data_IF_861779923262
#
_entry.id   IF_861779923262
#
_cell.length_a   1.000
_cell.length_b   1.000
_cell.length_c   1.000
_cell.angle_alpha   90.00
_cell.angle_beta   90.00
_cell.angle_gamma   90.00
#
_symmetry.space_group_name_H-M   'P 1'
#
loop_
_entity.id
_entity.type
_entity.pdbx_description
1 polymer ?
#
# COMPACT_ATOMS: atom_id res chain seq x y z
N UNK A 1 -4.82 -36.19 -34.48
CA UNK A 1 -6.01 -35.97 -34.30
C UNK A 1 -7.13 -34.84 -33.75
N UNK A 2 -6.69 -35.01 -32.78
CA UNK A 2 -7.73 -34.09 -31.42
C UNK A 2 -7.74 -32.76 -31.77
N UNK A 3 -6.33 -32.57 -31.60
CA UNK A 3 -5.98 -31.12 -31.58
C UNK A 3 -5.79 -30.45 -33.14
N UNK A 4 -5.73 -30.96 -33.81
CA UNK A 4 -6.21 -30.66 -35.49
C UNK A 4 -7.24 -30.37 -35.44
N UNK A 5 -8.43 -31.01 -34.94
CA UNK A 5 -9.70 -30.86 -34.92
C UNK A 5 -10.20 -29.61 -33.94
N UNK A 6 -9.68 -29.46 -33.06
CA UNK A 6 -9.63 -28.55 -32.35
C UNK A 6 -9.37 -27.12 -32.84
N UNK A 7 -8.11 -27.16 -33.90
CA UNK A 7 -7.81 -25.96 -34.40
C UNK A 7 -8.79 -25.68 -35.83
N UNK A 8 -8.82 -26.92 -36.04
CA UNK A 8 -9.89 -26.29 -37.56
C UNK A 8 -11.24 -26.22 -37.43
N UNK A 9 -12.13 -26.55 -35.98
CA UNK A 9 -13.04 -25.84 -35.66
C UNK A 9 -13.32 -24.88 -34.58
N UNK A 10 -12.04 -23.71 -34.74
CA UNK A 10 -11.23 -22.89 -33.44
C UNK A 10 -12.28 -23.37 -32.22
N UNK A 11 -12.56 -24.15 -31.88
CA UNK A 11 -13.26 -24.85 -30.74
C UNK A 11 -12.01 -24.33 -29.21
N UNK A 12 -12.66 -23.86 -28.87
CA UNK A 12 -12.04 -22.91 -27.61
C UNK A 12 -13.38 -23.30 -26.06
N UNK A 13 -12.72 -23.94 -25.02
CA UNK A 13 -13.38 -24.73 -24.41
C UNK A 13 -13.71 -23.97 -23.01
N UNK A 14 -15.22 -23.98 -23.13
CA UNK A 14 -15.92 -22.93 -22.49
C UNK A 14 -15.63 -23.12 -20.74
N UNK A 15 -15.12 -21.92 -20.64
CA UNK A 15 -14.60 -22.06 -18.83
C UNK A 15 -15.70 -22.17 -17.79
N UNK A 16 -17.13 -21.63 -18.45
CA UNK A 16 -18.15 -21.63 -17.35
C UNK A 16 -18.44 -22.74 -17.55
N UNK A 17 -18.81 -24.08 -18.47
CA UNK A 17 -19.17 -24.88 -17.85
C UNK A 17 -18.02 -25.97 -17.44
N UNK A 18 -16.99 -25.59 -17.62
CA UNK A 18 -16.02 -26.22 -17.04
C UNK A 18 -16.09 -25.87 -15.40
N UNK A 19 -16.08 -24.60 -14.97
CA UNK A 19 -16.12 -24.09 -13.83
C UNK A 19 -17.96 -24.90 -12.97
N UNK A 20 -18.67 -25.24 -13.55
CA UNK A 20 -20.11 -25.67 -12.83
C UNK A 20 -19.75 -27.58 -12.97
N UNK A 21 -18.63 -28.11 -13.37
CA UNK A 21 -18.54 -29.05 -13.25
C UNK A 21 -17.65 -29.44 -12.22
N UNK A 22 -16.82 -28.81 -12.21
CA UNK A 22 -15.49 -28.66 -11.47
C UNK A 22 -15.42 -27.91 -9.94
N UNK A 23 -16.79 -27.14 -10.10
CA UNK A 23 -17.00 -26.24 -8.87
C UNK A 23 -15.74 -25.26 -8.49
N UNK A 24 -14.81 -25.12 -9.51
CA UNK A 24 -13.43 -24.31 -9.40
C UNK A 24 -13.74 -23.39 -10.99
N UNK A 25 -13.76 -21.88 -10.50
CA UNK A 25 -13.67 -21.09 -11.64
C UNK A 25 -12.57 -21.17 -12.20
N UNK A 26 -11.00 -20.93 -11.58
CA UNK A 26 -10.08 -20.78 -11.84
C UNK A 26 -9.83 -19.47 -11.74
N UNK A 27 -10.14 -18.45 -10.94
CA UNK A 27 -10.87 -17.13 -11.15
C UNK A 27 -10.30 -16.25 -10.07
N UNK A 28 -9.18 -15.49 -10.08
CA UNK A 28 -9.38 -14.94 -8.57
C UNK A 28 -9.93 -12.83 -8.87
N UNK A 29 -10.60 -12.53 -7.68
CA UNK A 29 -11.18 -11.40 -7.85
C UNK A 29 -9.69 -10.67 -6.57
N UNK A 30 -9.58 -9.64 -7.15
CA UNK A 30 -8.64 -8.78 -6.94
C UNK A 30 -9.66 -6.83 -6.67
N UNK A 31 -9.09 -6.59 -5.63
CA UNK A 31 -9.85 -5.35 -5.06
C UNK A 31 -9.01 -4.46 -5.13
N UNK A 32 -8.97 -3.55 -5.64
CA UNK A 32 -7.94 -1.88 -5.63
C UNK A 32 -8.37 -0.68 -5.48
N UNK A 33 -7.90 0.31 -4.60
CA UNK A 33 -8.54 1.31 -4.50
C UNK A 33 -8.47 2.06 -5.36
N UNK A 34 -6.99 2.56 -6.58
CA UNK A 34 -7.13 2.88 -7.47
C UNK A 34 -5.89 2.59 -8.34
N UNK A 35 -6.74 2.24 -9.88
CA UNK A 35 -5.74 1.69 -11.00
C UNK A 35 -4.67 2.60 -11.32
N UNK A 36 -4.59 3.44 -11.31
CA UNK A 36 -3.58 4.87 -11.66
C UNK A 36 -2.78 4.90 -10.45
N UNK A 37 -2.93 4.57 -9.34
CA UNK A 37 -1.70 4.74 -8.18
C UNK A 37 -0.84 3.31 -8.53
N UNK A 38 0.64 4.24 -8.77
CA UNK A 38 1.50 3.28 -8.80
C UNK A 38 1.89 2.04 -7.42
N UNK A 39 1.87 2.48 -6.67
CA UNK A 39 2.05 1.69 -5.39
C UNK A 39 1.05 0.41 -5.71
N UNK A 40 -0.15 0.50 -6.36
CA UNK A 40 -1.22 -0.91 -6.10
C UNK A 40 -0.59 -1.77 -7.60
N UNK A 41 -0.05 -1.07 -8.42
CA UNK A 41 0.44 -1.27 -9.77
C UNK A 41 1.54 -2.54 -9.50
N UNK A 42 2.41 -2.66 -8.78
CA UNK A 42 3.43 -2.90 -7.91
C UNK A 42 3.44 -4.28 -7.85
N UNK A 43 2.02 -3.78 -6.78
CA UNK A 43 1.39 -4.75 -5.77
C UNK A 43 0.66 -6.13 -6.64
N UNK A 44 -0.45 -5.24 -7.41
CA UNK A 44 -1.17 -6.29 -8.49
C UNK A 44 -0.41 -7.14 -9.24
N UNK A 45 1.02 -6.79 -10.17
CA UNK A 45 1.45 -7.45 -10.89
C UNK A 45 2.89 -8.59 -9.82
N UNK A 46 2.68 -8.91 -8.13
CA UNK A 46 3.30 -9.77 -7.72
C UNK A 46 1.76 -10.80 -7.88
N UNK A 47 0.61 -10.25 -7.54
CA UNK A 47 -0.21 -11.02 -7.07
C UNK A 47 -0.73 -11.97 -8.62
N UNK A 48 -0.55 -11.41 -10.03
CA UNK A 48 -0.50 -11.46 -11.21
C UNK A 48 0.40 -13.11 -11.54
N UNK A 49 1.86 -12.51 -11.39
CA UNK A 49 3.18 -13.58 -11.33
C UNK A 49 2.76 -14.59 -10.66
N UNK A 50 2.24 -14.99 -9.28
CA UNK A 50 1.93 -16.12 -8.87
C UNK A 50 0.42 -16.29 -9.27
N UNK A 51 -0.63 -15.70 -9.37
CA UNK A 51 -1.70 -16.33 -10.18
C UNK A 51 -0.92 -17.16 -11.47
N UNK A 52 -0.63 -16.26 -11.98
CA UNK A 52 -0.34 -17.40 -13.73
C UNK A 52 0.38 -18.86 -13.32
N UNK A 53 1.37 -18.52 -11.90
CA UNK A 53 2.19 -20.22 -12.10
C UNK A 53 1.08 -21.15 -11.34
N UNK A 54 0.00 -20.75 -10.77
CA UNK A 54 -0.86 -21.40 -10.12
C UNK A 54 -2.08 -21.32 -11.28
N UNK A 55 -2.26 -21.52 -12.69
CA UNK A 55 -3.25 -21.00 -13.29
C UNK A 55 -4.45 -20.46 -12.90
N UNK A 56 -4.23 -19.58 -12.24
CA UNK A 56 -5.49 -18.54 -12.01
C UNK A 56 -5.83 -17.64 -12.80
N UNK A 57 -6.96 -16.99 -13.41
CA UNK A 57 -6.86 -15.64 -13.79
C UNK A 57 -6.89 -14.76 -12.98
N UNK A 58 -7.53 -13.21 -12.73
CA UNK A 58 -7.04 -12.56 -12.21
C UNK A 58 -8.09 -11.91 -12.56
N UNK A 59 -9.40 -11.56 -11.94
CA UNK A 59 -10.67 -9.82 -12.59
C UNK A 59 -10.44 -8.52 -11.36
N UNK A 60 -9.75 -7.96 -12.06
CA UNK A 60 -9.32 -6.47 -11.19
C UNK A 60 -10.51 -5.65 -11.17
N UNK A 61 -10.77 -5.34 -10.24
CA UNK A 61 -12.23 -4.54 -9.56
C UNK A 61 -11.82 -2.77 -9.00
N UNK A 62 -11.56 -1.74 -9.25
CA UNK A 62 -11.55 -0.50 -8.56
C UNK A 62 -12.55 -0.17 -8.04
N UNK A 63 -12.44 0.35 -6.96
CA UNK A 63 -13.04 0.74 -5.42
C UNK A 63 -13.38 2.27 -5.38
N UNK A 64 -12.52 3.08 -5.73
CA UNK A 64 -12.44 4.23 -6.13
C UNK A 64 -12.17 5.00 -4.31
N UNK A 65 -12.01 4.16 -3.63
CA UNK A 65 -11.77 4.52 -2.15
C UNK A 65 -12.91 4.64 -1.76
N UNK A 66 -14.31 4.07 -2.52
CA UNK A 66 -15.82 4.75 -1.87
C UNK A 66 -16.34 3.39 -1.01
N UNK A 67 -16.62 3.11 -0.19
CA UNK A 67 -17.07 2.43 0.82
C UNK A 67 -18.23 1.73 -0.11
N UNK A 68 -19.32 2.59 -0.11
CA UNK A 68 -20.05 1.81 -1.38
C UNK A 68 -20.10 1.06 -2.68
N UNK A 69 -18.94 1.32 -3.29
CA UNK A 69 -18.62 1.07 -4.39
C UNK A 69 -17.75 -0.30 -3.86
N UNK A 70 -16.94 -0.25 -2.86
CA UNK A 70 -16.34 -1.50 -2.60
C UNK A 70 -17.03 -2.64 -1.90
N UNK A 71 -17.86 -2.44 -1.58
CA UNK A 71 -19.29 -3.89 -1.15
C UNK A 71 -19.86 -4.05 -2.50
N UNK A 72 -20.15 -3.11 -3.63
CA UNK A 72 -20.88 -3.49 -4.96
C UNK A 72 -19.76 -4.22 -5.55
N UNK A 73 -18.39 -3.68 -5.27
CA UNK A 73 -17.36 -4.95 -6.42
C UNK A 73 -17.10 -6.23 -5.99
N UNK A 74 -17.20 -5.82 -4.81
CA UNK A 74 -17.23 -7.34 -3.79
C UNK A 74 -18.18 -8.56 -3.88
N UNK A 75 -19.56 -8.16 -4.11
CA UNK A 75 -20.61 -8.51 -4.14
C UNK A 75 -20.68 -9.12 -5.56
N UNK A 76 -20.07 -8.15 -6.43
CA UNK A 76 -20.04 -8.60 -8.46
C UNK A 76 -19.01 -9.66 -8.16
N UNK A 77 -17.67 -9.90 -7.60
CA UNK A 77 -16.65 -10.69 -7.66
C UNK A 77 -17.48 -11.94 -6.98
N UNK A 78 -17.75 -12.14 -5.60
CA UNK A 78 -18.88 -13.27 -5.24
C UNK A 78 -19.56 -13.72 -6.57
N UNK A 79 -20.94 -12.73 -7.13
CA UNK A 79 -21.57 -13.38 -7.84
C UNK A 79 -21.32 -13.89 -9.47
N UNK A 80 -20.15 -13.42 -10.09
CA UNK A 80 -18.97 -14.16 -10.79
C UNK A 80 -18.06 -15.25 -10.14
N UNK A 81 -18.30 -16.03 -9.22
CA UNK A 81 -17.94 -17.01 -8.11
C UNK A 81 -16.58 -17.69 -8.75
N UNK A 82 -15.98 -16.19 -8.13
CA UNK A 82 -14.54 -16.12 -8.15
C UNK A 82 -14.16 -17.09 -6.79
N UNK A 83 -13.36 -18.03 -6.78
CA UNK A 83 -12.52 -18.87 -6.03
C UNK A 83 -11.87 -18.19 -4.78
N UNK A 84 -11.31 -17.13 -4.97
CA UNK A 84 -10.93 -16.34 -3.80
C UNK A 84 -10.69 -15.09 -4.12
N UNK A 85 -10.32 -13.84 -3.26
CA UNK A 85 -10.21 -12.22 -3.18
C UNK A 85 -8.99 -12.06 -2.34
N UNK A 86 -8.24 -11.39 -3.12
CA UNK A 86 -7.53 -10.31 -2.42
C UNK A 86 -7.82 -9.09 -2.54
N UNK A 87 -8.20 -8.41 -1.46
CA UNK A 87 -8.55 -7.32 -0.80
C UNK A 87 -7.30 -5.99 -0.32
N UNK A 88 -7.40 -4.61 -1.20
CA UNK A 88 -6.27 -3.92 -0.85
C UNK A 88 -6.88 -2.38 -0.96
N UNK A 89 -6.39 -1.92 0.46
CA UNK A 89 -7.71 -0.63 1.13
C UNK A 89 -6.57 -0.12 1.77
N UNK A 90 -6.96 1.06 2.46
CA UNK A 90 -6.58 1.95 3.04
C UNK A 90 -6.92 1.63 4.75
N UNK A 91 -8.17 1.35 4.57
CA UNK A 91 -9.12 0.72 6.11
C UNK A 91 -10.10 -0.84 5.48
N UNK A 92 -10.92 -1.01 6.52
CA UNK A 92 -11.39 -2.10 6.21
C UNK A 92 -13.05 -1.62 7.00
N UNK A 93 -13.88 -0.55 6.08
CA UNK A 93 -15.21 -0.45 6.32
C UNK A 93 -16.08 -1.69 6.95
N UNK A 94 -16.85 -1.18 8.18
CA UNK A 94 -17.76 -2.46 8.59
C UNK A 94 -18.36 -3.29 7.68
N UNK A 95 -18.50 -2.22 6.79
CA UNK A 95 -19.57 -3.08 5.62
C UNK A 95 -19.39 -4.24 4.62
N UNK A 96 -17.84 -3.68 4.58
CA UNK A 96 -17.15 -4.95 4.06
C UNK A 96 -16.07 -6.33 4.99
N UNK A 97 -15.83 -5.86 6.22
CA UNK A 97 -15.98 -6.85 7.36
C UNK A 97 -17.73 -7.61 7.62
N UNK A 98 -18.45 -7.11 7.42
CA UNK A 98 -20.08 -8.24 7.64
C UNK A 98 -19.57 -8.88 6.17
N UNK A 99 -19.66 -8.28 4.81
CA UNK A 99 -19.10 -9.36 4.01
C UNK A 99 -18.19 -10.30 4.04
N UNK A 100 -16.95 -10.36 4.38
CA UNK A 100 -16.26 -10.76 4.60
C UNK A 100 -16.29 -12.18 5.32
N UNK A 101 -16.92 -11.56 6.42
CA UNK A 101 -18.00 -12.48 7.56
C UNK A 101 -18.52 -13.54 7.22
N UNK A 102 -19.53 -13.02 6.03
CA UNK A 102 -20.41 -14.12 5.82
C UNK A 102 -20.49 -15.14 4.51
N UNK A 103 -19.34 -14.59 4.07
CA UNK A 103 -18.38 -15.25 2.50
C UNK A 103 -17.98 -16.44 3.22
N UNK A 104 -18.18 -17.30 1.92
CA UNK A 104 -17.49 -19.22 2.41
C UNK A 104 -16.35 -18.52 1.35
N UNK A 105 -15.73 -17.41 0.21
CA UNK A 105 -15.04 -17.29 -0.53
C UNK A 105 -13.71 -16.89 0.33
N UNK A 106 -12.64 -17.29 0.17
CA UNK A 106 -11.77 -16.96 0.99
C UNK A 106 -11.06 -15.69 0.45
N UNK A 107 -10.61 -14.81 1.26
CA UNK A 107 -10.72 -13.03 1.24
C UNK A 107 -8.86 -13.15 2.51
N UNK A 108 -7.91 -12.73 1.05
CA UNK A 108 -6.74 -12.39 1.81
C UNK A 108 -6.34 -10.69 1.66
N UNK A 109 -6.38 -9.84 2.57
CA UNK A 109 -5.89 -8.49 2.71
C UNK A 109 -4.29 -8.45 2.26
N UNK A 110 -4.05 -7.68 1.22
CA UNK A 110 -2.69 -7.16 1.05
C UNK A 110 -2.69 -5.34 1.13
N UNK A 111 -1.42 -5.18 2.00
CA UNK A 111 -1.00 -3.81 2.03
C UNK A 111 -2.49 -3.24 2.74
N UNK A 112 -3.21 -3.44 3.64
CA UNK A 112 -4.21 -2.92 4.08
C UNK A 112 -4.46 -3.20 5.66
N UNK A 113 -4.18 -2.17 6.62
CA UNK A 113 -3.88 -2.47 8.09
C UNK A 113 -5.20 -2.99 8.98
N UNK A 114 -5.22 -4.56 9.37
CA UNK A 114 -6.62 -4.62 9.99
C UNK A 114 -5.99 -4.66 11.53
N UNK A 115 -6.94 -3.91 12.41
CA UNK A 115 -6.39 -3.80 13.86
C UNK A 115 -7.63 -4.70 14.62
N UNK A 116 -7.32 -5.98 15.06
CA UNK A 116 -7.61 -7.07 15.95
C UNK A 116 -8.28 -7.49 15.33
N UNK A 117 -7.74 -8.57 14.01
CA UNK A 117 -8.99 -9.46 13.22
C UNK A 117 -7.94 -10.99 13.10
N UNK A 118 -8.60 -11.91 13.21
CA UNK A 118 -8.23 -13.29 12.85
C UNK A 118 -8.27 -13.30 11.19
N UNK A 119 -7.85 -12.06 10.09
CA UNK A 119 -8.54 -12.19 8.59
C UNK A 119 -7.08 -12.40 8.31
N UNK A 120 -6.91 -13.05 7.35
CA UNK A 120 -5.38 -12.93 6.69
C UNK A 120 -5.15 -11.61 6.10
N UNK A 121 -3.73 -11.66 6.58
CA UNK A 121 -3.02 -10.88 6.21
C UNK A 121 -1.90 -10.37 5.47
N UNK A 122 -1.22 -9.90 4.74
CA UNK A 122 0.11 -9.33 4.28
C UNK A 122 0.51 -7.97 4.10
N UNK A 123 1.24 -7.40 5.37
CA UNK A 123 1.88 -6.36 5.56
C UNK A 123 3.62 -5.66 5.65
N UNK A 124 3.39 -4.94 5.46
CA UNK A 124 4.57 -4.07 7.16
C UNK A 124 4.25 -3.92 8.13
N UNK A 125 5.50 -3.59 9.07
CA UNK A 125 5.05 -2.76 10.36
C UNK A 125 5.52 -1.34 10.01
N UNK A 126 4.17 -0.62 9.64
CA UNK A 126 4.03 0.80 9.38
C UNK A 126 4.47 1.76 10.66
N UNK A 127 4.14 1.11 11.68
CA UNK A 127 4.84 1.77 13.03
C UNK A 127 6.30 2.02 12.93
N UNK A 128 6.70 0.28 13.11
CA UNK A 128 8.37 0.51 13.18
C UNK A 128 8.92 1.54 12.02
N UNK A 129 8.51 1.34 10.79
CA UNK A 129 9.07 2.04 9.82
C UNK A 129 8.99 3.46 9.88
N UNK A 130 8.06 4.21 10.40
CA UNK A 130 7.19 5.45 10.26
C UNK A 130 8.58 6.01 11.55
N UNK A 131 8.41 5.18 12.40
CA UNK A 131 9.43 5.27 13.86
C UNK A 131 10.86 5.60 13.41
N UNK A 132 11.29 4.70 12.58
CA UNK A 132 12.84 4.64 12.15
C UNK A 132 13.40 6.16 11.16
N UNK A 133 12.44 6.28 10.00
CA UNK A 133 12.57 7.78 9.13
C UNK A 133 12.25 8.54 9.90
N UNK A 134 11.63 9.01 11.12
CA UNK A 134 11.33 9.83 12.10
C UNK A 134 12.52 10.32 12.87
N UNK A 135 13.17 9.15 13.16
CA UNK A 135 14.48 8.66 14.01
C UNK A 135 15.65 9.59 13.58
N UNK A 136 15.86 8.76 12.00
CA UNK A 136 16.88 9.86 11.13
C UNK A 136 16.94 11.06 10.96
N UNK A 137 15.92 11.38 10.62
CA UNK A 137 16.05 12.73 10.67
C UNK A 137 15.69 13.33 11.87
N UNK A 138 15.52 13.09 13.13
CA UNK A 138 15.39 13.80 14.58
C UNK A 138 17.27 13.68 14.97
N UNK A 139 17.90 12.54 14.07
CA UNK A 139 19.58 12.48 14.68
C UNK A 139 20.23 13.32 13.97
N UNK A 140 20.19 13.94 12.63
CA UNK A 140 20.03 14.58 11.79
C UNK A 140 19.35 16.28 12.70
N UNK A 141 18.94 16.54 13.69
CA UNK A 141 19.39 17.75 13.98
C UNK A 141 18.01 18.48 13.59
N UNK A 142 16.95 17.50 13.06
CA UNK A 142 15.88 18.56 12.68
C UNK A 142 14.94 18.73 13.15
N UNK A 143 13.94 19.55 12.86
CA UNK A 143 12.45 19.54 13.49
C UNK A 143 11.27 18.89 12.53
N UNK A 144 10.98 17.33 12.48
CA UNK A 144 10.40 16.64 11.42
C UNK A 144 8.96 16.95 11.69
N UNK A 145 8.38 17.13 10.47
CA UNK A 145 6.95 16.92 10.00
C UNK A 145 6.69 15.58 10.01
N UNK A 146 5.23 15.47 9.93
CA UNK A 146 4.57 14.46 9.50
C UNK A 146 3.37 14.42 8.53
N UNK A 147 3.32 14.19 6.91
CA UNK A 147 2.59 14.13 6.50
C UNK A 147 1.88 12.91 5.79
N UNK A 148 0.56 12.76 6.02
CA UNK A 148 -0.41 11.53 5.78
C UNK A 148 -1.57 11.60 5.40
N UNK A 149 -1.98 10.70 4.87
CA UNK A 149 -3.89 10.62 4.45
C UNK A 149 -4.21 10.77 5.63
N UNK A 150 -5.49 10.83 5.39
CA UNK A 150 -6.69 10.42 6.34
C UNK A 150 -6.26 10.05 7.64
N UNK A 151 -6.35 11.22 8.86
CA UNK A 151 -6.15 10.44 10.45
C UNK A 151 -7.49 9.62 11.09
N UNK A 152 -8.61 9.77 10.30
CA UNK A 152 -9.22 8.80 10.60
C UNK A 152 -9.27 7.02 10.28
N UNK A 153 -7.81 7.17 9.13
CA UNK A 153 -7.55 5.15 8.55
C UNK A 153 -6.37 5.28 9.75
N UNK A 154 -6.79 3.76 10.30
CA UNK A 154 -6.04 3.23 11.29
C UNK A 154 -4.87 3.24 10.39
N UNK A 155 -4.07 2.90 9.38
CA UNK A 155 -2.96 2.93 9.05
C UNK A 155 -2.05 4.13 9.46
N UNK A 156 -2.78 5.38 9.36
CA UNK A 156 -2.42 6.92 9.84
C UNK A 156 -2.41 7.08 11.13
N UNK A 157 -3.27 6.85 12.04
CA UNK A 157 -3.96 6.85 13.21
C UNK A 157 -3.25 6.29 14.14
N UNK A 158 -3.08 5.03 14.20
CA UNK A 158 -2.84 3.78 15.05
C UNK A 158 -0.96 3.82 14.48
N UNK A 159 -0.94 3.48 13.81
CA UNK A 159 0.36 3.03 13.10
C UNK A 159 1.41 4.42 12.73
N UNK A 160 1.54 5.28 11.76
CA UNK A 160 2.10 6.07 10.98
C UNK A 160 2.19 7.06 12.58
N UNK A 161 0.90 7.67 12.46
CA UNK A 161 1.15 8.60 14.00
C UNK A 161 2.09 8.63 14.91
N UNK A 162 1.42 7.00 15.39
CA UNK A 162 2.07 6.18 16.96
C UNK A 162 3.85 6.13 16.58
N UNK A 163 4.49 5.32 15.56
CA UNK A 163 5.59 5.24 15.12
C UNK A 163 6.43 6.95 14.74
N UNK A 164 5.51 7.50 14.75
CA UNK A 164 6.25 9.21 14.46
C UNK A 164 6.56 9.43 16.03
N UNK A 165 5.40 9.63 17.08
CA UNK A 165 5.53 10.19 18.42
C UNK A 165 6.48 9.64 19.31
N UNK A 166 6.48 8.59 19.18
CA UNK A 166 7.43 7.55 20.03
C UNK A 166 8.84 7.66 19.61
N UNK A 167 9.07 7.87 18.04
CA UNK A 167 10.41 8.65 17.66
C UNK A 167 10.72 10.33 17.90
N UNK A 168 9.76 10.50 18.57
CA UNK A 168 10.02 11.86 18.96
C UNK A 168 10.05 11.90 21.04
N UNK A 169 9.47 11.08 21.08
CA UNK A 169 9.67 10.49 22.87
C UNK A 169 10.66 10.13 22.84
N UNK A 170 11.67 9.34 22.17
CA UNK A 170 12.35 8.89 22.58
C UNK A 170 13.56 9.46 22.06
N UNK A 171 13.63 10.55 21.33
CA UNK A 171 14.98 11.78 21.04
C UNK A 171 14.62 12.96 22.53
N UNK A 172 13.54 12.86 22.72
CA UNK A 172 13.24 13.97 23.84
C UNK A 172 12.60 15.47 23.27
N UNK A 173 12.05 15.34 22.02
CA UNK A 173 11.53 16.03 20.79
C UNK A 173 9.69 15.96 21.61
N UNK A 174 9.48 17.49 21.61
CA UNK A 174 8.06 17.37 22.04
C UNK A 174 7.13 17.34 20.69
N UNK A 175 6.13 16.81 20.74
CA UNK A 175 5.00 16.31 19.57
C UNK A 175 4.28 17.81 19.36
N UNK A 176 4.10 18.67 18.76
CA UNK A 176 3.17 19.41 18.39
C UNK A 176 2.75 19.64 16.98
N UNK A 177 1.62 19.45 17.47
CA UNK A 177 0.11 19.58 16.42
C UNK A 177 0.43 20.14 14.99
N UNK A 178 0.58 20.99 14.98
CA UNK A 178 1.05 21.99 13.88
C UNK A 178 2.46 21.38 12.88
N UNK A 179 3.07 20.56 13.43
CA UNK A 179 3.68 19.60 12.44
C UNK A 179 3.03 18.51 12.14
N UNK A 180 1.83 18.13 12.22
CA UNK A 180 1.56 16.83 11.76
C UNK A 180 0.02 17.25 10.99
N UNK A 181 -0.07 16.86 9.71
CA UNK A 181 -0.50 16.99 8.56
C UNK A 181 -1.34 16.16 8.18
N UNK A 182 -2.59 15.83 8.42
CA UNK A 182 -2.97 14.37 7.90
C UNK A 182 -4.52 14.66 7.12
N UNK A 183 -4.68 14.75 5.92
CA UNK A 183 -5.61 15.11 5.09
C UNK A 183 -5.51 13.89 3.32
N UNK A 184 -6.93 14.07 2.87
CA UNK A 184 -6.83 13.79 1.64
C UNK A 184 -6.08 14.16 1.30
N UNK A 185 -4.82 14.09 0.13
CA UNK A 185 -4.55 14.79 -0.65
C UNK A 185 -3.45 14.66 -1.90
N UNK A 186 -3.76 15.81 -2.89
CA UNK A 186 -3.87 15.64 -4.75
C UNK A 186 -1.98 15.78 -4.51
N UNK A 187 -1.69 15.71 -5.89
CA UNK A 187 -0.41 16.99 -6.32
C UNK A 187 -0.67 18.28 -6.23
N UNK A 188 -1.48 18.77 -6.51
CA UNK A 188 -2.10 20.39 -6.25
C UNK A 188 -1.76 20.49 -5.32
N UNK A 189 -1.98 20.01 -4.15
CA UNK A 189 -1.94 20.16 -2.78
C UNK A 189 -0.36 20.93 -1.93
N UNK A 190 0.44 20.34 -2.69
CA UNK A 190 2.21 20.59 -2.96
C UNK A 190 2.17 21.63 -2.14
N UNK A 191 2.10 22.63 -3.07
CA UNK A 191 2.23 24.08 -1.89
C UNK A 191 1.98 24.30 -1.00
N UNK A 192 0.76 23.67 -1.00
CA UNK A 192 0.02 24.03 0.50
C UNK A 192 0.53 23.35 1.47
N UNK A 193 1.00 22.20 1.66
CA UNK A 193 1.73 21.05 2.60
C UNK A 193 3.02 22.13 3.02
N UNK A 194 3.77 22.33 1.75
CA UNK A 194 5.04 23.08 1.86
C UNK A 194 5.04 24.24 2.63
N UNK A 195 4.27 25.15 2.41
CA UNK A 195 4.12 26.79 3.25
C UNK A 195 3.79 26.04 4.71
N UNK A 196 2.76 25.31 4.94
CA UNK A 196 2.62 24.72 6.43
C UNK A 196 3.59 23.88 7.17
N UNK A 197 4.69 22.85 6.17
CA UNK A 197 5.62 23.02 7.28
C UNK A 197 6.36 23.59 7.35
N UNK A 198 7.01 24.72 6.62
CA UNK A 198 7.69 26.21 6.59
C UNK A 198 6.89 27.09 7.75
N UNK A 199 5.92 27.24 7.78
CA UNK A 199 5.23 27.90 8.98
C UNK A 199 5.26 27.56 10.16
N UNK A 200 5.38 26.24 10.36
CA UNK A 200 5.25 25.35 11.50
C UNK A 200 6.83 25.23 11.82
N UNK A 201 7.77 25.62 11.55
CA UNK A 201 9.46 25.90 11.05
C UNK A 201 9.64 24.46 11.49
N UNK A 202 8.98 23.61 10.47
CA UNK A 202 9.69 22.34 10.18
C UNK A 202 11.12 22.40 9.21
N UNK A 203 12.08 21.73 8.78
CA UNK A 203 12.83 21.72 8.34
C UNK A 203 13.37 20.27 7.78
N UNK A 204 12.50 19.31 8.14
CA UNK A 204 12.47 17.67 7.77
C UNK A 204 11.12 17.60 7.61
N UNK A 205 10.81 16.31 6.50
CA UNK A 205 9.19 15.66 6.93
C UNK A 205 9.38 14.15 6.58
N UNK A 206 8.86 13.51 6.85
CA UNK A 206 8.00 11.93 6.08
C UNK A 206 7.00 12.16 5.95
N UNK A 207 6.93 12.11 4.23
CA UNK A 207 5.90 11.49 3.67
C UNK A 207 5.51 10.77 3.20
N UNK A 208 4.01 10.09 3.38
CA UNK A 208 3.58 8.43 3.54
C UNK A 208 3.49 8.48 2.33
N UNK A 209 3.28 9.21 1.30
CA UNK A 209 3.28 9.52 -0.58
C UNK A 209 3.84 9.85 -1.47
N UNK A 210 4.35 9.26 -2.29
CA UNK A 210 5.76 9.32 -3.09
C UNK A 210 5.30 10.66 -4.10
N UNK A 211 4.06 10.43 -4.23
CA UNK A 211 3.05 11.46 -5.04
C UNK A 211 3.32 12.99 -4.44
N UNK A 212 3.01 12.87 -3.42
CA UNK A 212 2.94 14.16 -2.74
C UNK A 212 4.12 14.56 -1.97
N UNK A 213 4.90 13.98 -1.63
CA UNK A 213 6.69 14.37 -1.64
C UNK A 213 7.05 14.53 -2.73
N UNK A 214 6.99 14.53 -4.19
CA UNK A 214 7.44 14.97 -4.94
C UNK A 214 6.90 16.28 -5.17
N UNK A 215 5.74 16.55 -4.97
CA UNK A 215 4.76 17.56 -4.90
C UNK A 215 5.41 18.45 -4.09
N UNK A 216 5.75 18.07 -2.67
CA UNK A 216 6.54 19.23 -1.98
C UNK A 216 7.58 19.46 -2.05
N UNK A 217 8.50 18.97 -2.98
CA UNK A 217 9.86 18.93 -3.07
C UNK A 217 9.72 19.80 -4.36
N UNK A 218 9.25 20.04 -4.60
CA UNK A 218 8.98 20.72 -6.39
C UNK A 218 8.31 22.16 -5.44
N UNK A 219 7.74 22.66 -4.80
CA UNK A 219 7.50 23.44 -4.01
C UNK A 219 8.18 23.69 -3.16
N UNK A 220 8.68 23.42 -2.38
CA UNK A 220 10.19 23.94 -1.51
C UNK A 220 11.17 24.41 -2.71
N UNK A 221 11.08 23.41 -3.87
CA UNK A 221 12.65 23.95 -4.55
C UNK A 221 11.97 25.86 -5.06
N UNK A 222 11.11 25.66 -5.49
CA UNK A 222 10.07 26.87 -6.17
C UNK A 222 10.23 27.99 -5.41
N UNK A 223 10.17 27.68 -4.26
CA UNK A 223 10.70 28.89 -2.86
C UNK A 223 11.51 29.02 -2.59
N UNK A 224 12.90 28.47 -2.89
CA UNK A 224 14.11 28.18 -3.27
C UNK A 224 14.79 27.72 -1.91
N UNK A 225 13.98 26.56 -1.28
CA UNK A 225 15.05 25.78 -0.40
C UNK A 225 15.06 24.93 -0.65
N UNK A 226 16.70 24.71 -0.16
CA UNK A 226 17.44 23.43 -0.43
C UNK A 226 17.23 22.44 -0.05
N UNK A 227 17.02 21.27 -1.00
CA UNK A 227 16.68 19.87 -0.17
C UNK A 227 18.28 19.39 -0.25
N UNK A 228 19.06 18.61 0.48
CA UNK A 228 18.61 18.34 1.46
C UNK A 228 19.46 19.21 2.73
N UNK A 229 19.76 20.47 1.91
CA UNK A 229 20.80 21.28 2.78
C UNK A 229 19.85 22.19 4.12
N UNK A 230 18.43 22.52 3.54
CA UNK A 230 17.38 23.48 4.19
C UNK A 230 16.39 22.49 5.18
N UNK A 231 16.09 21.49 3.89
CA UNK A 231 14.91 20.44 4.08
C UNK A 231 15.47 19.36 4.10
N UNK A 232 15.12 18.42 4.73
CA UNK A 232 15.26 16.97 4.16
C UNK A 232 14.21 16.31 4.15
N UNK A 233 14.10 15.04 3.34
CA UNK A 233 12.34 14.35 2.86
C UNK A 233 12.46 12.83 2.90
N UNK A 234 12.40 12.18 3.63
CA UNK A 234 11.44 10.74 3.73
C UNK A 234 10.68 10.57 3.02
N UNK A 235 10.38 9.65 2.25
CA UNK A 235 8.92 9.69 1.57
C UNK A 235 8.48 7.61 1.68
N UNK A 236 7.65 7.06 1.47
CA UNK A 236 6.82 5.94 1.94
C UNK A 236 6.92 4.91 1.19
N UNK A 237 7.13 4.78 0.03
CA UNK A 237 6.52 4.00 -0.89
C UNK A 237 7.96 3.30 -2.06
N UNK A 238 9.17 3.99 -2.32
CA UNK A 238 9.79 3.74 -2.83
C UNK A 238 9.89 3.32 -4.38
N UNK A 239 8.65 4.18 -5.24
CA UNK A 239 7.80 3.94 -6.56
C UNK A 239 9.01 5.04 -7.32
N UNK A 240 8.88 4.63 -8.84
CA UNK A 240 9.60 5.08 -9.73
C UNK A 240 9.92 6.48 -9.45
N UNK A 241 9.28 7.38 -8.94
CA UNK A 241 8.73 8.77 -8.64
C UNK A 241 10.06 9.28 -8.06
N UNK A 242 10.40 8.34 -7.05
CA UNK A 242 11.74 8.58 -6.16
C UNK A 242 12.82 8.56 -6.82
N UNK A 243 13.28 8.39 -7.91
CA UNK A 243 14.43 8.39 -8.45
C UNK A 243 14.11 9.33 -10.24
N UNK A 244 13.16 10.09 -10.37
CA UNK A 244 12.35 10.36 -11.30
C UNK A 244 12.47 12.57 -11.37
N UNK A 245 13.13 12.66 -9.74
CA UNK A 245 13.56 13.91 -9.11
C UNK A 245 14.38 14.10 -8.98
N UNK A 246 14.71 15.43 -8.53
CA UNK A 246 16.03 15.90 -8.06
C UNK A 246 15.74 17.26 -7.13
N UNK A 247 16.44 16.67 -5.83
CA UNK A 247 17.42 15.12 -5.64
C UNK A 247 16.52 14.12 -5.52
N UNK A 248 16.82 12.47 -6.04
CA UNK A 248 16.66 11.71 -5.36
C UNK A 248 15.75 11.43 -4.17
N UNK A 249 14.40 11.13 -4.30
CA UNK A 249 14.04 10.75 -2.64
C UNK A 249 14.50 9.61 -1.91
N UNK A 250 15.14 10.13 -0.77
CA UNK A 250 15.26 9.03 0.33
C UNK A 250 13.52 8.44 0.67
N UNK A 251 13.42 6.85 1.22
CA UNK A 251 12.21 6.53 0.67
C UNK A 251 12.68 5.03 1.94
N UNK A 252 11.30 5.01 2.38
CA UNK A 252 11.01 3.65 3.08
C UNK A 252 10.98 2.56 1.83
N UNK A 253 11.72 1.92 1.52
CA UNK A 253 11.08 0.72 0.61
C UNK A 253 10.42 -0.47 1.44
N UNK A 254 8.85 -0.22 0.72
CA UNK A 254 7.73 -1.21 1.05
C UNK A 254 8.15 -2.11 -0.09
N UNK A 255 7.79 -3.46 0.40
CA UNK A 255 8.37 -4.42 -0.84
C UNK A 255 6.61 -4.93 -1.04
N UNK A 256 6.19 -3.94 -2.03
CA UNK A 256 4.97 -4.41 -2.55
C UNK A 256 4.46 -5.28 -3.70
N UNK A 257 5.81 -5.68 -4.23
CA UNK A 257 6.06 -6.60 -5.30
C UNK A 257 5.39 -8.08 -4.12
N UNK A 258 6.28 -7.86 -3.20
CA UNK A 258 5.98 -9.13 -2.56
C UNK A 258 5.37 -9.20 -1.43
N UNK A 259 4.31 -8.59 -1.46
CA UNK A 259 3.26 -8.38 -0.75
C UNK A 259 2.16 -8.76 -1.38
N UNK A 260 1.98 -8.46 -3.20
CA UNK A 260 1.08 -9.06 -3.46
C UNK A 260 1.27 -10.64 -3.60
N UNK A 261 2.80 -11.00 -3.99
CA UNK A 261 2.97 -12.34 -4.27
C UNK A 261 2.69 -13.37 -3.00
N UNK A 262 3.31 -12.70 -1.73
CA UNK A 262 3.01 -13.46 -0.77
C UNK A 262 1.38 -13.55 0.07
N UNK A 263 0.53 -12.27 -0.78
CA UNK A 263 -1.19 -12.61 -0.41
C UNK A 263 -1.59 -13.49 -1.52
N UNK A 264 -0.93 -13.88 -2.66
CA UNK A 264 -1.62 -14.60 -3.53
C UNK A 264 -1.29 -16.05 -3.24
N UNK A 265 -0.33 -16.62 -2.78
CA UNK A 265 0.64 -17.54 -2.46
C UNK A 265 -0.64 -18.13 -0.72
N UNK A 266 -1.11 -17.50 -0.09
CA UNK A 266 -1.41 -17.60 1.19
C UNK A 266 -3.01 -17.62 0.54
N UNK A 267 -3.69 -17.01 -0.46
CA UNK A 267 -4.88 -17.41 -0.51
C UNK A 267 -4.95 -18.82 -1.53
N UNK A 268 -4.12 -19.21 -2.33
CA UNK A 268 -3.83 -20.31 -3.08
C UNK A 268 -3.94 -21.52 -1.93
N UNK A 269 -3.39 -21.55 -0.75
CA UNK A 269 -3.01 -22.34 0.39
C UNK A 269 -4.53 -22.52 0.89
N UNK A 270 -5.38 -21.63 1.32
CA UNK A 270 -6.73 -21.33 1.79
C UNK A 270 -7.36 -21.49 0.89
N UNK A 271 -7.42 -21.23 -0.54
CA UNK A 271 -8.56 -22.07 -1.39
C UNK A 271 -8.27 -23.64 -1.60
N UNK A 272 -6.86 -24.00 -1.49
CA UNK A 272 -6.91 -25.81 -2.06
C UNK A 272 -7.07 -26.53 -0.35
N UNK A 273 -7.60 -25.53 0.98
CA UNK A 273 -7.97 -26.45 2.37
C UNK A 273 -6.11 -26.53 2.66
N UNK A 274 -4.68 -26.15 2.59
CA UNK A 274 -3.63 -26.65 2.67
C UNK A 274 -3.90 -25.87 3.91
N UNK A 275 -2.94 -26.52 5.05
CA UNK A 275 -2.49 -25.44 6.88
C UNK A 275 -1.74 -24.79 6.17
N UNK A 276 -2.49 -23.79 7.29
CA UNK A 276 -1.82 -22.27 6.76
C UNK A 276 -1.01 -21.95 8.54
N UNK A 277 0.12 -22.27 8.64
CA UNK A 277 0.74 -21.84 10.26
C UNK A 277 0.91 -20.31 10.29
N UNK A 278 0.49 -19.00 9.17
CA UNK A 278 0.48 -17.55 9.77
C UNK A 278 -0.24 -17.03 9.02
N UNK A 279 -1.47 -16.38 9.42
CA UNK A 279 -2.64 -15.56 8.65
C UNK A 279 -2.35 -14.28 8.68
N UNK A 280 -1.58 -13.65 9.49
CA UNK A 280 -0.77 -12.42 9.66
C UNK A 280 0.69 -12.74 9.22
N UNK A 281 0.81 -11.95 7.99
CA UNK A 281 2.44 -11.78 7.70
C UNK A 281 2.82 -10.66 7.36
N UNK A 282 4.02 -10.36 8.53
CA UNK A 282 4.72 -9.27 8.33
C UNK A 282 5.86 -9.36 7.48
N UNK A 283 6.16 -8.75 6.51
CA UNK A 283 7.44 -8.42 5.94
C UNK A 283 7.91 -7.28 6.24
N UNK A 284 9.65 -7.69 5.57
CA UNK A 284 10.17 -6.68 6.41
C UNK A 284 10.56 -5.38 5.25
N UNK A 285 10.67 -4.07 5.72
CA UNK A 285 10.71 -3.18 5.09
C UNK A 285 12.66 -2.58 5.30
N UNK A 286 12.69 -1.68 4.27
CA UNK A 286 14.25 -1.09 4.28
C UNK A 286 14.33 0.11 4.08
N UNK A 287 15.28 1.01 4.68
CA UNK A 287 15.55 2.50 4.47
C UNK A 287 16.37 2.12 2.95
N UNK A 288 15.80 3.39 1.98
CA UNK A 288 17.23 3.71 1.14
C UNK A 288 17.64 4.85 0.72
N UNK A 289 18.61 5.39 1.27
CA UNK A 289 19.25 6.94 1.37
C UNK A 289 19.24 7.51 -0.27
N UNK A 290 19.29 8.13 -0.03
CA UNK A 290 19.44 9.30 -1.78
C UNK A 290 19.69 10.55 -0.99
N UNK A 291 19.33 11.56 -2.40
CA UNK A 291 19.97 12.90 -2.13
C UNK A 291 19.23 13.81 -1.50
N UNK A 292 17.53 13.73 -1.01
CA UNK A 292 17.00 14.23 -0.19
C UNK A 292 16.89 14.08 1.15
N UNK A 293 17.98 13.22 1.97
CA UNK A 293 18.56 13.31 3.12
C UNK A 293 19.80 13.42 3.53
N UNK A 294 20.52 14.47 4.59
CA UNK A 294 22.06 14.34 4.41
C UNK A 294 22.39 12.73 5.03
N UNK A 295 23.95 12.65 4.54
CA UNK A 295 24.64 11.06 4.27
C UNK A 295 25.09 11.32 6.36
N UNK A 296 25.09 10.28 6.74
CA UNK A 296 25.00 9.65 8.39
C UNK A 296 26.47 10.53 7.71
N UNK A 297 26.75 11.23 9.28
CA UNK A 297 28.13 11.57 9.39
C UNK A 297 29.04 10.18 10.17
N UNK A 298 29.57 9.77 9.56
CA UNK A 298 30.66 8.36 10.45
C UNK A 298 31.44 9.39 11.44
#
# INVERSE_FOLDING_TARGET
KVSEVIERLDYRPNAVARGLASKKTTTVGVIIPNVTNVFFSSLARGIDDIASMYKYNIILANSDENPEKEVQVFNTLLAKQVDGIIFMGNDIQESIQHEVNRTRTPVVFAGTILSNTELSNVNIDYRQATKEATALLLAHGRKVGLVTGPGEFDINRDFRLEGYTEALKEAGAKFKQDLVIQKQFTYADGDKIAAQLIAAKANAAVISDDEIAVAVLNALTDRGVKVPQDFEIITGNNSMLTQMVRPKLSSIQIPLYDIGAVAMRLLTKIMNSEEVEEHQIILPHRFIARGSTLEDKD
#
